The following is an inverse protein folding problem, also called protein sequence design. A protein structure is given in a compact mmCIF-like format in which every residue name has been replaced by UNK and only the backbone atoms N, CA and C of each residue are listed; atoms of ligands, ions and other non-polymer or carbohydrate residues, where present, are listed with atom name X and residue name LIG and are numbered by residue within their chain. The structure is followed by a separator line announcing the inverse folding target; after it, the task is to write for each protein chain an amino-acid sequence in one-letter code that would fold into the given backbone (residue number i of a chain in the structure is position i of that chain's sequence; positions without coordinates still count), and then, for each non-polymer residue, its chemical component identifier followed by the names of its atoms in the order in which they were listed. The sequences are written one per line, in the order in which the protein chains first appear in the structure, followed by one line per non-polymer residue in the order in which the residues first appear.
data_IF_935533245489
#
_entry.id   IF_935533245489
#
_cell.length_a   1.000
_cell.length_b   1.000
_cell.length_c   1.000
_cell.angle_alpha   90.00
_cell.angle_beta   90.00
_cell.angle_gamma   90.00
#
_symmetry.space_group_name_H-M   'P 1'
#
loop_
_entity.id
_entity.type
_entity.pdbx_description
1 polymer ?
#
# COMPACT_ATOMS: atom_id res chain seq x y z
N UNK A 1 -9.56 42.99 -47.22
CA UNK A 1 -9.20 43.12 -45.69
C UNK A 1 -9.75 42.26 -44.84
N UNK A 2 -8.93 41.16 -44.63
CA UNK A 2 -9.98 40.35 -44.33
C UNK A 2 -8.49 39.96 -42.45
N UNK A 3 -9.00 40.16 -41.44
CA UNK A 3 -8.85 40.01 -40.42
C UNK A 3 -8.92 38.37 -39.84
N UNK A 4 -7.92 38.08 -39.67
CA UNK A 4 -8.05 37.01 -38.41
C UNK A 4 -7.89 37.52 -37.23
N UNK A 5 -8.63 36.64 -36.86
CA UNK A 5 -8.96 36.40 -35.05
C UNK A 5 -8.19 35.32 -34.68
N UNK A 6 -6.99 35.52 -34.00
CA UNK A 6 -5.75 34.14 -33.52
C UNK A 6 -6.59 34.34 -31.96
N UNK A 7 -7.60 33.62 -31.78
CA UNK A 7 -7.62 33.13 -29.98
C UNK A 7 -6.33 32.22 -29.49
N UNK A 8 -5.32 33.11 -28.46
CA UNK A 8 -4.69 32.75 -28.00
C UNK A 8 -5.91 31.69 -26.41
N UNK A 9 -5.81 30.32 -27.48
CA UNK A 9 -6.07 29.72 -25.61
C UNK A 9 -4.89 29.66 -24.81
N UNK A 10 -4.85 30.32 -23.57
CA UNK A 10 -4.56 30.68 -22.60
C UNK A 10 -4.13 29.25 -21.78
N UNK A 11 -2.66 28.27 -21.56
CA UNK A 11 -2.58 27.25 -21.07
C UNK A 11 -2.02 28.11 -19.88
N UNK A 12 -2.82 27.55 -18.95
CA UNK A 12 -2.61 28.21 -17.15
C UNK A 12 -2.15 26.96 -16.82
N UNK A 13 -0.70 26.97 -16.75
CA UNK A 13 0.18 26.45 -15.85
C UNK A 13 -0.26 26.49 -14.49
N UNK A 14 -0.95 25.47 -13.95
CA UNK A 14 -1.00 25.98 -12.69
C UNK A 14 0.30 24.80 -11.90
N UNK A 15 1.46 25.61 -11.58
CA UNK A 15 2.52 25.83 -10.76
C UNK A 15 2.15 25.59 -9.70
N UNK A 16 1.53 24.29 -8.94
CA UNK A 16 1.22 24.48 -7.15
C UNK A 16 2.22 23.50 -6.67
N UNK A 17 2.97 23.72 -5.44
CA UNK A 17 4.19 23.35 -5.09
C UNK A 17 3.42 22.31 -4.08
N UNK A 18 4.23 21.07 -4.34
CA UNK A 18 4.18 19.24 -3.20
C UNK A 18 2.38 19.92 -2.91
N UNK A 19 1.16 19.79 -3.47
CA UNK A 19 0.11 19.87 -2.91
C UNK A 19 -0.20 18.26 -2.28
N UNK A 20 -0.59 18.57 -0.91
CA UNK A 20 -0.72 17.20 -0.60
C UNK A 20 -2.12 16.68 -1.74
N UNK A 21 -2.17 15.76 -2.20
CA UNK A 21 -3.29 15.15 -2.72
C UNK A 21 -4.82 15.18 -2.37
N UNK A 22 -5.41 15.74 -3.31
CA UNK A 22 -6.80 16.02 -3.01
C UNK A 22 -7.74 15.12 -2.31
N UNK A 23 -9.00 15.22 -1.31
CA UNK A 23 -9.83 14.39 -1.05
C UNK A 23 -10.19 13.22 -2.44
N UNK A 24 -10.15 14.08 -3.36
CA UNK A 24 -10.73 13.28 -4.66
C UNK A 24 -9.73 11.99 -4.99
N UNK A 25 -8.72 12.78 -5.37
CA UNK A 25 -7.13 12.09 -5.81
C UNK A 25 -7.09 10.72 -5.09
N UNK A 26 -7.71 11.33 -3.80
CA UNK A 26 -7.37 10.07 -2.71
C UNK A 26 -8.40 8.96 -2.95
N UNK A 27 -9.14 9.48 -2.77
CA UNK A 27 -10.71 8.17 -3.26
C UNK A 27 -10.26 8.00 -4.15
N UNK A 28 -10.08 8.23 -5.39
CA UNK A 28 -9.84 7.45 -6.61
C UNK A 28 -8.72 6.64 -6.72
N UNK A 29 -7.19 7.07 -5.87
CA UNK A 29 -6.39 5.87 -5.74
C UNK A 29 -7.03 4.76 -4.88
N UNK A 30 -7.16 4.74 -3.80
CA UNK A 30 -8.27 3.95 -2.75
C UNK A 30 -9.37 2.96 -3.82
N UNK A 31 -9.91 3.39 -4.84
CA UNK A 31 -10.91 2.46 -5.80
C UNK A 31 -9.98 2.12 -6.35
N UNK A 32 -8.75 2.19 -7.16
CA UNK A 32 -7.83 2.37 -8.11
C UNK A 32 -7.05 0.85 -6.93
N UNK A 33 -6.90 0.82 -6.13
CA UNK A 33 -6.49 -0.29 -5.10
C UNK A 33 -7.13 -1.42 -4.97
N UNK A 34 -8.25 -0.63 -4.71
CA UNK A 34 -9.81 -2.00 -4.35
C UNK A 34 -9.96 -2.78 -5.36
N UNK A 35 -10.06 -1.98 -6.55
CA UNK A 35 -10.01 -3.12 -8.14
C UNK A 35 -8.72 -4.13 -8.52
N UNK A 36 -7.89 -3.52 -8.08
CA UNK A 36 -6.40 -4.05 -7.84
C UNK A 36 -6.17 -5.14 -7.06
N UNK A 37 -6.58 -5.32 -5.91
CA UNK A 37 -6.79 -6.10 -5.11
C UNK A 37 -7.78 -7.29 -5.51
N UNK A 38 -8.95 -6.93 -5.85
CA UNK A 38 -9.97 -7.72 -6.46
C UNK A 38 -9.72 -8.40 -7.44
N UNK A 39 -8.80 -7.58 -8.35
CA UNK A 39 -8.95 -8.15 -9.93
C UNK A 39 -7.61 -9.28 -9.32
N UNK A 40 -6.67 -9.18 -8.55
CA UNK A 40 -5.47 -10.42 -8.01
C UNK A 40 -6.33 -11.41 -7.50
N UNK A 41 -7.20 -11.12 -6.73
CA UNK A 41 -8.01 -12.73 -6.14
C UNK A 41 -8.89 -13.66 -6.90
N UNK A 42 -9.34 -12.93 -7.96
CA UNK A 42 -9.67 -13.42 -9.55
C UNK A 42 -9.43 -14.05 -10.19
N UNK A 43 -7.86 -13.55 -10.51
CA UNK A 43 -7.15 -14.36 -11.05
C UNK A 43 -6.63 -15.35 -10.58
N UNK A 44 -6.42 -15.44 -9.26
CA UNK A 44 -5.91 -16.64 -8.09
C UNK A 44 -7.05 -17.76 -8.26
N UNK A 45 -8.31 -17.40 -8.31
CA UNK A 45 -9.03 -18.54 -8.07
C UNK A 45 -9.32 -19.37 -9.90
N UNK A 46 -8.91 -18.28 -10.62
CA UNK A 46 -8.87 -18.82 -12.20
C UNK A 46 -7.85 -19.69 -12.52
N UNK A 47 -6.55 -19.44 -11.88
CA UNK A 47 -5.27 -20.06 -11.97
C UNK A 47 -5.14 -22.12 -11.81
N UNK A 48 -5.68 -22.37 -12.87
CA UNK A 48 -4.78 -24.05 -12.54
C UNK A 48 -3.25 -23.71 -11.71
N UNK A 49 -3.35 -24.73 -10.34
CA UNK A 49 -2.14 -24.46 -9.85
C UNK A 49 -0.79 -25.34 -10.93
N UNK A 50 -1.53 -25.97 -11.71
CA UNK A 50 -0.25 -26.81 -12.86
C UNK A 50 0.55 -25.91 -13.82
N UNK A 51 -0.51 -24.61 -14.10
CA UNK A 51 -0.31 -24.09 -15.24
C UNK A 51 0.36 -22.19 -14.74
N UNK A 52 -0.12 -22.16 -13.19
CA UNK A 52 0.60 -20.54 -12.48
C UNK A 52 2.08 -19.98 -13.11
N UNK A 53 2.70 -20.86 -13.86
CA UNK A 53 4.29 -20.13 -14.38
C UNK A 53 4.04 -18.94 -14.87
N UNK A 54 4.81 -18.32 -14.52
CA UNK A 54 4.88 -16.86 -14.69
C UNK A 54 3.67 -15.50 -14.94
N UNK A 55 3.06 -15.57 -14.09
CA UNK A 55 2.23 -14.26 -13.63
C UNK A 55 3.05 -13.11 -13.56
N UNK A 56 2.94 -12.19 -13.81
CA UNK A 56 3.73 -10.67 -13.62
C UNK A 56 3.11 -10.27 -12.12
N UNK A 57 4.12 -10.63 -10.99
CA UNK A 57 4.07 -9.91 -10.26
C UNK A 57 3.16 -8.44 -9.92
N UNK A 58 2.14 -8.64 -9.03
CA UNK A 58 0.72 -7.93 -8.99
C UNK A 58 1.58 -6.19 -8.17
N UNK A 59 0.99 -5.14 -8.90
CA UNK A 59 1.54 -3.89 -8.50
C UNK A 59 0.58 -2.89 -7.52
N UNK A 60 0.20 -3.70 -6.46
CA UNK A 60 -0.68 -3.57 -5.43
C UNK A 60 -0.29 -1.91 -5.01
N UNK A 61 0.65 -1.79 -4.49
CA UNK A 61 1.31 -1.15 -3.89
C UNK A 61 2.21 0.42 -4.76
N UNK A 62 1.30 0.67 -5.82
CA UNK A 62 2.22 1.82 -6.46
C UNK A 62 2.07 3.00 -5.73
N UNK A 63 3.20 3.80 -6.22
CA UNK A 63 3.60 5.02 -5.61
C UNK A 63 2.24 5.45 -5.34
N UNK A 64 1.26 6.17 -5.71
CA UNK A 64 -0.11 6.58 -5.29
C UNK A 64 -0.79 6.39 -4.34
N UNK A 65 -0.66 4.77 -4.55
CA UNK A 65 -1.19 3.88 -3.55
C UNK A 65 -0.12 3.77 -2.15
N UNK A 66 1.12 3.68 -2.59
CA UNK A 66 1.80 3.75 -0.87
C UNK A 66 2.04 5.18 -0.39
N UNK A 67 2.33 5.94 -1.23
CA UNK A 67 1.71 7.46 -0.32
C UNK A 67 0.38 7.84 0.24
N UNK A 68 -1.09 6.95 -0.16
CA UNK A 68 -2.19 7.35 0.64
C UNK A 68 -2.07 6.39 2.11
N UNK A 69 -1.27 5.32 1.45
CA UNK A 69 -1.50 4.17 2.44
C UNK A 69 -0.52 4.52 3.58
N UNK A 70 0.95 5.86 3.25
CA UNK A 70 1.36 5.80 4.48
C UNK A 70 0.86 7.09 5.04
N UNK A 71 -0.22 7.88 4.24
CA UNK A 71 -0.82 8.99 4.98
C UNK A 71 -1.87 8.41 6.31
N UNK A 72 -2.35 7.49 6.02
CA UNK A 72 -3.13 6.74 6.41
C UNK A 72 -2.85 6.41 7.75
N UNK A 73 -1.69 5.73 7.38
CA UNK A 73 -0.82 4.87 8.88
C UNK A 73 -0.14 6.35 9.98
N UNK A 74 0.34 7.06 9.15
CA UNK A 74 1.13 8.45 10.15
C UNK A 74 0.19 8.68 10.80
N UNK A 75 -1.69 9.40 10.06
CA UNK A 75 -2.66 9.85 10.58
C UNK A 75 -2.99 8.86 11.77
N UNK A 76 -3.00 7.54 11.59
CA UNK A 76 -3.78 6.75 12.70
C UNK A 76 -3.03 6.57 13.87
N UNK A 77 -1.37 6.40 13.21
CA UNK A 77 -0.29 6.64 14.28
C UNK A 77 -0.41 7.82 15.44
N UNK A 78 -0.68 8.90 14.74
CA UNK A 78 -0.66 10.37 14.90
C UNK A 78 -1.51 10.58 16.54
N UNK A 79 -2.73 10.21 15.63
CA UNK A 79 -4.30 10.41 16.88
C UNK A 79 -4.07 9.46 17.70
N UNK A 80 -3.12 8.26 17.89
CA UNK A 80 -3.52 7.64 19.11
C UNK A 80 -2.13 7.59 19.87
N UNK A 81 -1.24 8.62 19.38
CA UNK A 81 0.21 8.55 20.26
C UNK A 81 0.35 7.03 20.50
N UNK A 82 0.12 6.44 19.47
CA UNK A 82 0.84 4.78 19.28
C UNK A 82 1.87 4.56 18.38
N UNK A 83 2.66 5.45 17.71
CA UNK A 83 3.73 5.75 16.85
C UNK A 83 4.80 4.63 17.79
N UNK A 84 5.10 4.60 19.27
CA UNK A 84 5.93 3.97 19.31
C UNK A 84 5.38 2.02 20.04
N UNK A 85 4.24 1.56 20.26
CA UNK A 85 3.57 0.62 20.26
C UNK A 85 3.63 -0.39 19.27
N UNK A 86 3.78 0.45 17.49
CA UNK A 86 3.06 -0.51 16.77
C UNK A 86 4.60 -0.75 16.35
N UNK A 87 5.71 -0.26 16.76
CA UNK A 87 7.18 -0.96 16.52
C UNK A 87 7.46 -1.97 17.08
N UNK A 88 8.04 -3.07 16.20
CA UNK A 88 8.61 -3.97 16.81
C UNK A 88 7.58 -5.48 16.66
N UNK A 89 6.22 -5.24 16.79
CA UNK A 89 5.12 -5.77 16.34
C UNK A 89 6.09 -6.97 14.63
N UNK A 90 6.53 -8.32 14.98
CA UNK A 90 6.44 -8.84 14.27
C UNK A 90 7.89 -9.01 13.73
N UNK A 91 8.92 -8.35 14.49
CA UNK A 91 10.72 -8.64 14.60
C UNK A 91 11.07 -9.90 14.71
N UNK A 92 10.12 -10.66 14.78
CA UNK A 92 10.71 -12.14 15.19
C UNK A 92 11.19 -12.86 13.95
N UNK A 93 12.16 -12.93 13.05
CA UNK A 93 12.93 -13.95 12.98
C UNK A 93 13.45 -13.94 10.91
N UNK A 94 12.73 -12.98 10.39
CA UNK A 94 12.67 -12.90 9.13
C UNK A 94 14.25 -12.42 8.37
N UNK A 95 15.18 -13.00 8.11
CA UNK A 95 16.55 -12.36 7.42
C UNK A 95 16.63 -12.31 6.67
N UNK A 96 15.06 -12.37 5.69
CA UNK A 96 15.05 -12.01 4.47
C UNK A 96 13.62 -10.85 4.35
N UNK A 97 14.16 -9.82 3.54
CA UNK A 97 12.85 -8.76 2.94
C UNK A 97 11.84 -9.68 2.80
N UNK A 98 10.36 -9.33 2.88
CA UNK A 98 9.58 -9.68 1.92
C UNK A 98 9.25 -9.48 0.49
N UNK A 99 9.31 -10.03 -0.29
CA UNK A 99 9.57 -9.92 -1.54
C UNK A 99 7.82 -10.46 -1.97
N UNK A 100 7.12 -10.09 -3.26
CA UNK A 100 5.76 -10.16 -3.81
C UNK A 100 6.44 -11.51 -4.24
N UNK A 101 5.05 -12.64 -4.65
CA UNK A 101 4.90 -13.72 -5.27
C UNK A 101 5.89 -14.66 -4.27
N UNK A 102 6.44 -14.09 -3.23
CA UNK A 102 7.39 -15.40 -2.76
C UNK A 102 6.41 -16.06 -1.60
N UNK A 103 6.43 -17.08 -0.58
CA UNK A 103 6.45 -17.47 0.36
C UNK A 103 6.38 -16.72 1.37
N UNK A 104 5.29 -16.40 2.48
CA UNK A 104 5.40 -15.72 3.72
C UNK A 104 6.07 -16.30 4.43
N UNK A 105 7.30 -14.52 5.02
CA UNK A 105 8.48 -15.07 5.98
C UNK A 105 8.31 -15.49 7.65
N UNK A 106 7.31 -15.97 7.74
CA UNK A 106 7.31 -15.57 9.34
C UNK A 106 5.92 -17.06 9.63
N UNK A 107 6.38 -17.88 10.99
CA UNK A 107 6.15 -18.91 11.11
C UNK A 107 5.59 -18.91 12.14
N UNK A 108 4.81 -17.46 12.40
CA UNK A 108 4.79 -16.70 13.83
C UNK A 108 3.81 -15.82 13.19
N UNK A 109 2.18 -15.68 13.01
CA UNK A 109 1.58 -14.64 12.62
C UNK A 109 1.33 -13.50 14.46
N UNK A 110 1.77 -12.72 14.22
CA UNK A 110 1.82 -11.95 14.56
C UNK A 110 -0.12 -10.89 14.73
N UNK A 111 -0.48 -10.65 15.55
CA UNK A 111 -1.84 -9.54 15.78
C UNK A 111 -1.63 -8.58 15.01
N UNK A 112 -2.85 -8.52 14.40
CA UNK A 112 -2.20 -6.81 13.51
C UNK A 112 -2.83 -5.87 14.42
N UNK A 113 -2.24 -4.59 14.73
CA UNK A 113 -2.35 -3.62 15.14
C UNK A 113 -3.82 -3.21 15.00
N UNK A 114 -4.74 -2.64 15.94
CA UNK A 114 -6.24 -2.69 15.85
C UNK A 114 -6.13 -1.21 15.26
N UNK A 115 -5.49 0.12 15.62
CA UNK A 115 -5.45 1.26 14.94
C UNK A 115 -4.97 1.11 13.37
N UNK A 116 -4.11 0.15 12.99
CA UNK A 116 -3.95 0.15 11.41
C UNK A 116 -4.71 -0.70 11.04
N UNK A 117 -5.80 -1.22 11.73
CA UNK A 117 -6.85 -2.64 11.14
C UNK A 117 -8.36 -1.35 10.78
N UNK A 118 -7.86 -0.20 11.60
CA UNK A 118 -9.18 0.56 11.71
C UNK A 118 -9.67 1.69 10.51
N UNK A 119 -7.68 1.93 10.50
CA UNK A 119 -7.22 2.95 9.70
C UNK A 119 -6.86 2.54 8.05
N UNK A 120 -6.68 1.69 7.78
CA UNK A 120 -6.62 1.37 6.25
C UNK A 120 -7.92 0.39 5.63
N UNK A 121 -7.53 0.42 4.47
CA UNK A 121 -8.95 -0.08 3.44
C UNK A 121 -9.44 -1.19 3.51
N UNK A 122 -10.58 -1.65 3.61
CA UNK A 122 -11.42 -3.47 3.94
C UNK A 122 -10.62 -4.05 2.37
N UNK A 123 -9.81 -5.44 3.19
CA UNK A 123 -9.81 -6.21 1.51
C UNK A 123 -10.49 -7.18 1.46
N UNK A 124 -10.48 -7.43 0.28
CA UNK A 124 -11.64 -8.63 0.27
C UNK A 124 -10.93 -9.84 0.48
N UNK A 125 -11.77 -10.99 1.37
CA UNK A 125 -11.01 -12.12 1.48
C UNK A 125 -10.53 -12.96 0.17
N UNK A 126 -9.69 -13.39 0.45
CA UNK A 126 -9.14 -14.17 1.34
C UNK A 126 -7.36 -13.47 1.88
N UNK A 127 -7.74 -12.01 1.25
CA UNK A 127 -6.02 -10.81 1.52
C UNK A 127 -6.37 -10.29 3.24
N UNK A 128 -4.70 -10.33 3.55
CA UNK A 128 -5.05 -9.76 5.08
C UNK A 128 -3.58 -8.80 5.28
N UNK A 129 -3.78 -7.85 5.89
CA UNK A 129 -2.56 -7.02 5.95
C UNK A 129 -1.89 -7.52 7.71
N UNK A 130 -0.56 -7.61 7.09
CA UNK A 130 0.48 -8.00 8.36
C UNK A 130 1.69 -7.14 8.69
N UNK A 131 2.19 -7.07 9.53
CA UNK A 131 3.24 -5.93 9.73
C UNK A 131 4.80 -7.31 9.97
N UNK A 132 5.54 -6.49 9.28
CA UNK A 132 7.29 -7.54 9.01
C UNK A 132 7.99 -6.66 9.39
N UNK A 133 8.45 -6.28 10.80
CA UNK A 133 9.37 -4.79 10.60
C UNK A 133 8.79 -3.80 11.24
N UNK A 134 8.90 -2.80 10.12
CA UNK A 134 8.08 -1.97 9.59
C UNK A 134 7.48 -1.54 8.44
N UNK A 135 7.81 -2.62 7.76
CA UNK A 135 6.68 -2.88 6.31
C UNK A 135 5.37 -3.27 7.14
N UNK A 136 4.71 -2.89 5.67
CA UNK A 136 2.62 -3.26 5.51
C UNK A 136 3.22 -4.33 4.66
N UNK A 137 2.62 -5.44 4.93
CA UNK A 137 2.47 -6.63 3.66
C UNK A 137 1.16 -7.05 3.82
N UNK A 138 0.94 -7.58 2.36
CA UNK A 138 -0.31 -7.83 1.95
C UNK A 138 -0.18 -9.72 1.76
N UNK A 139 -0.76 -10.36 2.92
CA UNK A 139 -0.77 -11.89 2.69
C UNK A 139 -1.85 -12.13 2.28
N UNK A 140 -1.59 -12.97 0.95
CA UNK A 140 -2.69 -14.09 0.71
C UNK A 140 -3.01 -15.46 1.64
N UNK A 141 -3.82 -15.21 2.22
CA UNK A 141 -3.51 -16.61 3.77
C UNK A 141 -4.05 -17.63 2.99
N UNK A 142 -4.61 -17.98 1.91
CA UNK A 142 -5.13 -19.20 1.06
C UNK A 142 -3.75 -19.84 0.33
N UNK A 143 -3.13 -19.16 -0.43
CA UNK A 143 -1.59 -19.57 -0.44
C UNK A 143 -0.42 -19.63 0.23
N UNK A 144 -0.52 -18.56 0.94
CA UNK A 144 0.47 -18.34 2.47
C UNK A 144 2.04 -17.39 1.35
N UNK A 145 1.82 -16.46 0.47
CA UNK A 145 2.71 -15.55 0.12
C UNK A 145 1.91 -14.51 0.14
N UNK A 146 3.20 -13.78 -0.14
CA UNK A 146 2.87 -12.03 -0.13
C UNK A 146 2.35 -11.48 -1.29
N UNK A 147 1.15 -11.05 -1.38
CA UNK A 147 0.67 -10.81 -2.79
C UNK A 147 1.21 -8.94 -2.75
N UNK A 148 1.41 -8.40 -1.78
CA UNK A 148 1.86 -6.88 -2.10
C UNK A 148 3.14 -6.23 -0.81
N UNK A 149 4.18 -5.73 -0.99
CA UNK A 149 4.77 -5.02 0.28
C UNK A 149 5.17 -3.69 0.20
N UNK A 150 4.73 -3.07 1.52
CA UNK A 150 5.13 -1.59 1.07
C UNK A 150 5.77 -1.29 2.31
N UNK A 151 7.30 -0.97 2.00
CA UNK A 151 8.23 -1.20 2.97
C UNK A 151 8.46 0.32 3.50
N UNK A 152 8.68 0.38 4.52
CA UNK A 152 8.67 1.46 5.88
C UNK A 152 7.87 1.97 6.00
N UNK A 153 6.55 0.74 5.82
CA UNK A 153 4.97 1.87 6.18
C UNK A 153 4.71 2.47 7.50
N UNK A 154 5.37 1.69 8.45
CA UNK A 154 5.51 2.20 9.91
C UNK A 154 6.68 3.16 9.93
N UNK A 155 7.07 4.67 10.00
CA UNK A 155 8.09 5.14 9.63
C UNK A 155 8.95 4.88 11.03
N UNK A 156 10.20 5.21 10.58
CA UNK A 156 11.39 4.68 11.69
C UNK A 156 11.55 6.22 12.64
N UNK A 157 11.45 6.41 13.56
CA UNK A 157 12.26 7.67 14.17
C UNK A 157 13.47 7.52 13.77
N UNK A 158 13.59 8.97 12.72
CA UNK A 158 14.88 9.32 12.93
C UNK A 158 15.14 9.78 14.16
N UNK A 159 16.10 9.27 14.93
CA UNK A 159 17.30 9.63 15.65
C UNK A 159 17.71 11.17 15.64
N UNK A 160 17.08 12.43 15.45
CA UNK A 160 17.44 13.44 15.49
C UNK A 160 18.46 13.83 16.29
N UNK A 161 19.83 12.73 16.44
CA UNK A 161 20.73 13.63 16.93
C UNK A 161 21.06 15.30 17.67
N UNK A 162 20.53 15.75 18.11
CA UNK A 162 20.42 16.91 18.80
C UNK A 162 21.80 17.40 19.32
#
# INVERSE_FOLDING_TARGET
MRSIAIGLLGIVLVHGGAAAQTIEEQAQVLRDFEHQVASYTLQLTCLDPAHAAVATPPRIFTLPVAMVFRQLIAKALDEQGAATAVRGVGSAGSLHPPAVLEPFPADELFQFPQVLASALPALPGPLEYRLIGNDLVLRDARNDVVAGVLQDAVGTVATVKR
#
